data_IF_403812116262
#
_entry.id   IF_403812116262
#
_cell.length_a   1.000
_cell.length_b   1.000
_cell.length_c   1.000
_cell.angle_alpha   90.00
_cell.angle_beta   90.00
_cell.angle_gamma   90.00
#
_symmetry.space_group_name_H-M   'P 1'
#
loop_
_entity.id
_entity.type
_entity.pdbx_description
1 polymer ?
#
# COMPACT_ATOMS: atom_id res chain seq x y z
N UNK A 1 8.01 40.61 -3.44
CA UNK A 1 7.24 39.58 -4.02
C UNK A 1 6.26 40.03 -4.36
N UNK A 2 5.58 40.12 -4.83
CA UNK A 2 3.98 40.56 -5.83
C UNK A 2 3.54 39.18 -6.18
N UNK A 3 3.70 37.77 -6.23
CA UNK A 3 3.53 37.29 -6.73
C UNK A 3 2.90 35.87 -5.89
N UNK A 4 1.84 35.17 -6.04
CA UNK A 4 1.61 34.05 -5.39
C UNK A 4 0.46 33.03 -6.18
N UNK A 5 1.73 31.58 -6.16
CA UNK A 5 0.70 30.65 -6.52
C UNK A 5 0.20 29.57 -5.61
N UNK A 6 -0.44 29.23 -6.33
CA UNK A 6 -1.48 28.03 -5.39
C UNK A 6 -2.21 27.13 -5.60
N UNK A 7 -2.01 26.27 -5.44
CA UNK A 7 -2.33 24.35 -5.96
C UNK A 7 -3.57 24.20 -5.34
N UNK A 8 -4.59 23.77 -5.70
CA UNK A 8 -5.64 23.11 -4.57
C UNK A 8 -5.78 21.41 -5.70
N UNK A 9 -5.56 20.35 -5.04
CA UNK A 9 -5.25 19.14 -5.08
C UNK A 9 -6.85 18.49 -4.17
N UNK A 10 -7.06 17.88 -4.94
CA UNK A 10 -7.78 16.70 -4.41
C UNK A 10 -7.41 15.13 -4.83
N UNK A 11 -7.18 14.80 -3.70
CA UNK A 11 -6.42 12.99 -3.75
C UNK A 11 -7.56 12.18 -3.58
N UNK A 12 -7.47 10.97 -3.85
CA UNK A 12 -9.03 9.54 -3.48
C UNK A 12 -7.86 8.53 -3.42
N UNK A 13 -8.09 8.30 -2.64
CA UNK A 13 -7.28 6.74 -1.66
C UNK A 13 -7.75 5.42 -2.52
N UNK A 14 -6.71 4.53 -3.18
CA UNK A 14 -6.89 3.53 -3.76
C UNK A 14 -6.57 2.53 -3.42
N UNK A 15 -6.06 2.58 -2.32
CA UNK A 15 -6.08 1.29 -1.12
C UNK A 15 -6.22 1.48 0.08
N UNK A 16 -7.10 0.90 1.33
CA UNK A 16 -6.64 1.45 2.03
C UNK A 16 -6.06 2.49 3.07
N UNK A 17 -5.97 3.56 3.78
CA UNK A 17 -4.96 4.29 4.28
C UNK A 17 -4.59 3.70 5.84
N UNK A 18 -3.86 4.30 6.02
CA UNK A 18 -3.27 3.87 7.68
C UNK A 18 -2.23 4.72 7.87
N UNK A 19 -2.64 6.07 8.04
CA UNK A 19 -1.97 7.57 9.50
C UNK A 19 -2.04 7.14 10.43
N UNK A 20 -0.99 6.66 10.92
CA UNK A 20 -0.99 6.85 12.49
C UNK A 20 -0.52 8.07 13.31
N UNK A 21 -0.67 8.16 14.49
CA UNK A 21 -0.27 9.02 15.45
C UNK A 21 0.64 9.20 16.01
N UNK A 22 1.34 7.28 16.07
CA UNK A 22 2.29 7.41 16.90
C UNK A 22 1.68 6.74 18.26
N UNK A 23 0.82 6.73 18.69
CA UNK A 23 -0.30 6.89 19.98
C UNK A 23 -0.28 4.92 19.81
N UNK A 24 -0.45 4.21 20.61
CA UNK A 24 -1.19 2.59 21.30
C UNK A 24 -2.61 3.31 21.55
N UNK A 25 -3.33 2.66 20.95
CA UNK A 25 -4.60 2.21 21.64
C UNK A 25 -4.97 0.96 22.52
N UNK A 26 -5.66 0.93 23.46
CA UNK A 26 -5.76 -0.04 24.46
C UNK A 26 -5.46 -1.55 24.07
N UNK A 27 -6.22 -1.47 22.54
CA UNK A 27 -6.55 -2.96 21.94
C UNK A 27 -5.77 -2.63 21.15
N UNK A 28 -5.13 -1.94 20.17
CA UNK A 28 -4.61 -2.17 18.78
C UNK A 28 -3.07 -1.28 19.31
N UNK A 29 -2.35 -1.87 18.02
CA UNK A 29 -1.19 -1.38 17.69
C UNK A 29 -1.16 -0.03 17.29
N UNK A 30 -1.88 0.37 16.97
CA UNK A 30 -1.91 1.85 16.31
C UNK A 30 -3.48 2.31 16.01
N UNK A 31 -3.22 4.03 16.70
CA UNK A 31 -4.40 5.08 16.18
C UNK A 31 -4.43 5.88 15.18
N UNK A 32 -5.42 6.07 14.47
CA UNK A 32 -5.51 7.25 13.55
C UNK A 32 -5.05 8.50 13.62
N UNK A 33 -4.71 9.43 13.23
CA UNK A 33 -4.53 10.81 13.12
C UNK A 33 -5.70 11.68 13.03
N UNK A 34 -6.17 12.20 13.89
CA UNK A 34 -7.88 12.94 13.78
C UNK A 34 -7.71 14.37 14.24
N UNK A 35 -8.37 14.88 13.45
CA UNK A 35 -8.89 16.92 13.75
C UNK A 35 -9.37 17.26 15.18
N UNK A 36 -10.28 18.31 14.68
CA UNK A 36 -10.88 18.61 15.89
C UNK A 36 -12.33 17.84 15.93
N UNK A 37 -12.90 17.09 14.89
CA UNK A 37 -13.95 17.12 14.93
C UNK A 37 -14.23 15.11 15.05
N UNK A 38 -12.76 14.83 15.37
CA UNK A 38 -12.45 13.35 15.28
C UNK A 38 -12.31 12.69 14.23
N UNK A 39 -12.51 13.58 12.58
CA UNK A 39 -12.51 13.33 11.29
C UNK A 39 -10.81 12.64 10.87
N UNK A 40 -10.44 11.78 10.70
CA UNK A 40 -9.80 11.55 9.88
C UNK A 40 -8.74 12.07 9.49
N UNK A 41 -7.76 12.98 9.38
CA UNK A 41 -6.83 13.62 8.29
C UNK A 41 -5.51 13.37 8.06
N UNK A 42 -4.66 14.08 7.10
CA UNK A 42 -3.54 13.73 6.66
C UNK A 42 -2.41 14.95 6.66
N UNK A 43 -1.76 14.45 8.08
CA UNK A 43 -0.93 15.59 8.31
C UNK A 43 -0.20 16.45 7.13
N UNK A 44 0.00 17.51 7.08
CA UNK A 44 0.84 18.35 6.43
C UNK A 44 2.23 17.65 6.82
N UNK A 45 2.97 17.50 7.62
CA UNK A 45 4.07 16.80 7.68
C UNK A 45 4.50 15.84 7.12
N UNK A 46 3.69 14.83 7.29
CA UNK A 46 3.38 13.31 6.34
C UNK A 46 3.82 13.86 4.49
N UNK A 47 2.38 15.15 4.01
CA UNK A 47 2.82 15.35 2.82
C UNK A 47 3.94 16.14 2.03
N UNK A 48 4.96 16.70 3.17
CA UNK A 48 5.56 17.20 2.91
C UNK A 48 6.98 15.95 3.19
N UNK A 49 7.24 15.09 4.36
CA UNK A 49 7.76 14.17 4.03
C UNK A 49 8.02 13.03 2.71
N UNK A 50 6.68 12.35 2.17
CA UNK A 50 6.86 11.86 1.30
C UNK A 50 7.34 12.54 -0.14
N UNK A 51 6.44 13.92 -0.21
CA UNK A 51 6.71 14.65 -1.41
C UNK A 51 8.40 15.09 -1.30
N UNK A 52 8.91 15.63 -0.39
CA UNK A 52 10.21 15.94 -0.33
C UNK A 52 11.43 14.64 -0.83
N UNK A 53 10.69 13.59 -0.33
CA UNK A 53 11.77 12.46 -0.55
C UNK A 53 11.51 12.18 -1.94
N UNK A 54 10.14 12.22 -2.03
CA UNK A 54 10.21 11.74 -3.91
C UNK A 54 11.12 13.12 -4.68
N UNK A 55 11.09 14.15 -4.42
CA UNK A 55 11.79 15.10 -5.00
C UNK A 55 13.02 15.27 -4.97
N UNK A 56 13.67 14.51 -4.22
CA UNK A 56 14.75 14.06 -3.85
C UNK A 56 15.23 13.04 -4.94
N UNK A 57 14.92 12.19 -4.80
CA UNK A 57 14.70 10.90 -5.77
C UNK A 57 14.68 10.89 -7.00
N UNK A 58 13.88 12.12 -7.67
CA UNK A 58 14.37 12.34 -9.02
C UNK A 58 14.73 13.45 -9.17
N UNK A 59 14.94 14.31 -8.64
CA UNK A 59 15.65 15.99 -8.80
C UNK A 59 17.20 16.15 -8.24
N UNK A 60 17.00 15.35 -7.38
CA UNK A 60 18.64 15.48 -6.34
C UNK A 60 18.32 16.55 -5.03
N UNK A 61 19.14 16.71 -4.09
CA UNK A 61 19.40 16.96 -3.22
C UNK A 61 19.34 18.30 -3.15
N UNK A 62 19.74 19.21 -4.20
CA UNK A 62 19.52 20.63 -4.21
C UNK A 62 18.79 20.98 -4.45
N UNK A 63 17.71 20.56 -5.29
CA UNK A 63 16.55 20.37 -6.04
C UNK A 63 15.47 20.38 -4.49
N UNK A 64 15.43 19.26 -3.96
CA UNK A 64 14.70 19.30 -2.85
C UNK A 64 15.08 20.50 -1.58
N UNK A 65 16.43 20.68 -1.05
CA UNK A 65 16.62 22.07 -0.24
C UNK A 65 16.21 23.16 -0.33
N UNK A 66 16.41 23.32 -2.35
CA UNK A 66 15.89 24.70 -2.34
C UNK A 66 14.18 24.88 -2.54
N UNK A 67 13.51 23.83 -2.30
CA UNK A 67 11.48 23.42 -2.28
C UNK A 67 11.40 23.51 -0.94
N UNK A 68 11.84 22.14 -0.40
CA UNK A 68 11.48 21.68 1.23
C UNK A 68 11.73 22.68 2.16
N UNK A 69 13.26 23.00 1.82
CA UNK A 69 13.98 24.06 3.21
C UNK A 69 15.61 22.53 3.69
N UNK A 70 15.95 22.83 4.39
CA UNK A 70 17.41 22.21 5.01
C UNK A 70 17.06 22.44 6.61
N UNK A 71 17.28 21.37 7.00
CA UNK A 71 17.48 21.63 8.80
C UNK A 71 19.35 21.70 9.04
N UNK A 72 19.82 22.34 9.77
CA UNK A 72 21.47 21.93 9.95
C UNK A 72 21.56 21.63 11.48
N UNK A 73 22.44 20.81 11.90
CA UNK A 73 22.80 20.88 12.96
C UNK A 73 23.73 21.26 13.72
N UNK A 74 23.63 22.31 14.00
CA UNK A 74 24.44 23.69 14.52
C UNK A 74 24.86 24.57 13.66
N UNK A 75 24.29 25.39 13.45
CA UNK A 75 24.98 27.25 13.14
C UNK A 75 24.03 27.42 11.93
N UNK A 76 23.78 28.18 11.84
CA UNK A 76 23.30 29.37 11.23
C UNK A 76 23.06 29.04 9.76
N UNK A 77 23.13 28.13 9.07
CA UNK A 77 23.06 27.62 7.51
C UNK A 77 21.31 26.59 7.68
N UNK A 78 20.37 27.03 8.35
CA UNK A 78 19.14 26.30 7.81
C UNK A 78 18.38 27.42 6.98
N UNK A 79 17.65 26.37 5.86
CA UNK A 79 16.58 27.28 4.99
C UNK A 79 15.16 27.02 5.31
N UNK A 80 14.11 27.65 5.36
CA UNK A 80 12.72 27.41 5.17
C UNK A 80 12.29 27.22 4.65
N UNK A 81 11.25 26.35 4.32
CA UNK A 81 10.39 25.68 2.84
C UNK A 81 10.17 26.83 2.30
N UNK A 82 9.99 26.23 0.53
CA UNK A 82 9.29 27.62 0.33
C UNK A 82 7.63 27.42 -0.14
N UNK A 83 7.37 26.13 0.23
CA UNK A 83 6.11 25.89 0.02
C UNK A 83 5.26 25.47 1.20
N UNK A 84 4.36 26.25 1.79
CA UNK A 84 3.19 26.13 2.70
C UNK A 84 2.09 25.18 2.33
N UNK A 85 2.10 24.16 2.79
CA UNK A 85 1.67 23.02 2.65
C UNK A 85 0.67 22.66 3.74
N UNK A 86 -0.78 22.57 3.03
CA UNK A 86 -1.89 22.49 3.99
C UNK A 86 -1.82 20.50 4.62
N UNK A 87 -3.06 20.55 5.76
CA UNK A 87 -3.19 19.22 6.22
C UNK A 87 -4.11 18.67 5.02
N UNK A 88 -4.03 17.40 4.68
CA UNK A 88 -5.30 16.46 3.83
C UNK A 88 -6.52 16.78 4.59
N UNK A 89 -7.57 17.53 4.16
CA UNK A 89 -8.76 17.59 4.40
C UNK A 89 -9.87 16.45 4.23
N UNK A 90 -10.51 15.85 4.99
CA UNK A 90 -11.72 14.63 4.37
C UNK A 90 -12.58 15.28 4.27
N UNK A 91 -13.14 14.88 2.76
CA UNK A 91 -14.52 15.20 2.11
C UNK A 91 -15.80 14.48 2.46
N UNK A 92 -16.50 15.03 2.51
CA UNK A 92 -18.11 14.79 3.05
C UNK A 92 -18.67 13.24 1.74
N UNK A 93 -19.86 13.05 1.55
CA UNK A 93 -20.13 11.98 0.77
C UNK A 93 -20.51 12.93 -0.12
N UNK A 94 -20.97 14.57 -0.60
CA UNK A 94 -21.38 15.62 -1.17
C UNK A 94 -20.00 15.78 -2.38
N UNK A 95 -18.89 15.42 -1.37
CA UNK A 95 -17.20 15.71 -2.56
C UNK A 95 -16.88 17.09 -1.92
N UNK A 96 -17.36 17.61 -0.57
CA UNK A 96 -17.09 18.84 0.00
C UNK A 96 -15.82 18.88 1.05
N UNK A 97 -15.43 19.35 1.10
CA UNK A 97 -13.82 19.21 2.11
C UNK A 97 -14.46 19.76 3.54
N UNK A 98 -14.57 18.94 4.58
CA UNK A 98 -14.60 19.37 5.85
C UNK A 98 -13.64 19.94 6.22
N UNK A 99 -14.37 21.39 6.46
CA UNK A 99 -12.90 22.54 6.76
C UNK A 99 -13.71 23.08 8.30
N UNK A 100 -12.53 23.02 9.44
CA UNK A 100 -12.69 23.92 10.77
C UNK A 100 -14.25 22.73 11.37
N UNK A 101 -14.22 23.59 12.64
CA UNK A 101 -15.39 22.65 13.54
C UNK A 101 -16.99 22.60 13.19
N UNK A 102 -17.22 21.57 12.55
CA UNK A 102 -18.77 20.98 12.25
C UNK A 102 -19.70 20.77 13.52
N UNK A 103 -20.69 21.04 12.97
CA UNK A 103 -21.77 19.98 14.10
C UNK A 103 -21.96 19.07 14.42
N UNK A 104 -21.61 18.61 15.48
CA UNK A 104 -22.17 16.78 15.47
C UNK A 104 -23.41 16.41 14.19
N UNK A 105 -24.24 16.60 14.49
CA UNK A 105 -25.41 16.04 13.76
C UNK A 105 -24.75 16.18 11.78
N UNK A 106 -23.88 17.22 11.72
CA UNK A 106 -23.52 16.88 10.07
C UNK A 106 -22.73 16.03 10.10
N UNK A 107 -22.02 15.05 11.27
CA UNK A 107 -21.27 13.85 10.81
C UNK A 107 -21.94 12.76 10.87
N UNK A 108 -23.26 12.77 11.87
CA UNK A 108 -24.45 12.13 11.91
C UNK A 108 -25.11 11.31 10.76
N UNK A 109 -25.39 12.32 9.85
CA UNK A 109 -26.17 12.54 8.75
C UNK A 109 -25.53 11.82 7.54
N UNK A 110 -23.86 12.12 7.09
CA UNK A 110 -23.39 11.99 6.48
C UNK A 110 -22.73 10.67 6.12
N UNK A 111 -23.09 9.64 5.02
CA UNK A 111 -22.77 8.32 5.80
C UNK A 111 -20.95 8.25 5.54
N UNK A 112 -20.06 8.82 4.56
CA UNK A 112 -18.74 9.08 4.72
C UNK A 112 -18.30 9.57 6.02
N UNK A 113 -18.49 10.49 6.70
CA UNK A 113 -18.03 11.18 7.83
C UNK A 113 -18.33 9.97 9.52
N UNK A 114 -19.70 9.93 9.22
CA UNK A 114 -20.06 8.87 10.36
C UNK A 114 -19.65 7.44 9.88
N UNK A 115 -18.70 6.63 9.25
CA UNK A 115 -17.93 5.78 9.17
C UNK A 115 -16.39 6.31 9.20
N UNK A 116 -15.68 7.29 8.82
CA UNK A 116 -14.65 7.55 9.26
C UNK A 116 -14.28 8.14 10.90
N UNK A 117 -15.72 8.60 11.24
CA UNK A 117 -15.74 9.61 12.44
C UNK A 117 -15.13 8.11 13.77
N UNK A 118 -15.23 6.76 13.24
CA UNK A 118 -15.38 5.81 14.42
C UNK A 118 -13.84 5.37 14.63
N UNK A 119 -14.07 5.05 15.85
CA UNK A 119 -12.24 4.55 16.50
C UNK A 119 -11.96 3.54 16.00
N UNK A 120 -12.60 2.55 14.98
CA UNK A 120 -12.35 1.53 14.18
C UNK A 120 -13.01 1.51 12.85
N UNK A 121 -13.21 2.49 11.85
CA UNK A 121 -13.89 2.80 10.58
C UNK A 121 -13.74 0.82 9.74
N UNK A 122 -12.48 0.43 9.89
CA UNK A 122 -11.85 -0.84 9.48
C UNK A 122 -10.80 -1.31 9.71
N UNK A 123 -10.31 -2.70 9.69
CA UNK A 123 -9.21 -2.76 10.25
C UNK A 123 -8.69 -3.98 9.80
N UNK A 124 -7.37 -4.28 9.45
CA UNK A 124 -6.76 -5.26 9.13
C UNK A 124 -5.37 -6.42 9.75
N UNK A 125 -5.99 -7.41 10.18
CA UNK A 125 -5.03 -8.67 10.40
C UNK A 125 -3.91 -9.07 9.53
N UNK A 126 -3.17 -9.26 10.53
CA UNK A 126 -1.49 -9.51 9.86
C UNK A 126 -1.29 -10.56 10.95
N UNK A 127 -0.36 -11.64 10.32
CA UNK A 127 0.43 -12.45 10.94
C UNK A 127 2.00 -12.77 9.37
N UNK A 128 2.94 -12.53 10.70
CA UNK A 128 4.60 -12.91 10.42
C UNK A 128 4.16 -14.60 10.29
N UNK A 129 4.92 -15.18 9.22
CA UNK A 129 5.08 -16.79 8.89
C UNK A 129 6.64 -16.86 8.73
N UNK A 130 7.30 -18.25 9.73
CA UNK A 130 8.21 -18.24 9.42
C UNK A 130 8.62 -19.11 7.52
N UNK A 131 9.90 -19.61 7.63
CA UNK A 131 9.72 -20.38 6.73
C UNK A 131 9.15 -22.25 6.80
N UNK A 132 9.03 -22.55 7.87
CA UNK A 132 8.47 -23.44 8.01
C UNK A 132 6.79 -23.77 7.97
N UNK A 133 6.28 -21.93 6.79
CA UNK A 133 4.93 -21.90 7.11
C UNK A 133 3.99 -21.40 8.66
N UNK A 134 4.76 -21.67 10.02
CA UNK A 134 4.04 -21.45 10.53
C UNK A 134 4.06 -20.33 11.56
N UNK A 135 2.95 -19.57 11.98
CA UNK A 135 2.99 -17.95 12.69
C UNK A 135 3.78 -17.88 14.07
N UNK A 136 4.96 -16.71 13.76
CA UNK A 136 6.06 -16.20 14.32
C UNK A 136 5.14 -16.00 16.17
N UNK A 137 5.55 -16.57 16.82
CA UNK A 137 5.04 -16.31 18.16
C UNK A 137 5.41 -14.41 18.47
N UNK A 138 4.31 -14.01 18.97
CA UNK A 138 3.81 -12.64 19.33
C UNK A 138 4.07 -11.78 17.86
N UNK A 139 3.95 -12.35 16.54
CA UNK A 139 3.89 -11.74 15.71
C UNK A 139 2.84 -11.45 15.38
N UNK A 140 1.57 -11.82 15.52
CA UNK A 140 0.37 -10.96 15.33
C UNK A 140 0.26 -9.47 15.46
N UNK A 141 -0.62 -8.66 14.48
CA UNK A 141 -0.64 -7.35 15.16
C UNK A 141 -1.83 -6.85 14.21
N UNK A 142 -2.78 -5.71 14.59
CA UNK A 142 -3.97 -5.45 13.72
C UNK A 142 -3.61 -3.82 13.77
N UNK A 143 -4.38 -3.62 12.37
CA UNK A 143 -4.08 -1.70 12.20
C UNK A 143 -5.29 -1.98 11.68
N UNK A 144 -5.17 -0.38 12.13
CA UNK A 144 -6.83 0.11 11.61
C UNK A 144 -6.55 1.09 10.57
N UNK A 145 -7.33 1.06 9.76
CA UNK A 145 -7.10 1.25 8.24
C UNK A 145 -8.68 2.14 8.09
N UNK A 146 -8.29 3.35 7.05
CA UNK A 146 -9.46 3.62 6.33
C UNK A 146 -9.95 3.41 5.17
N UNK A 147 -11.29 2.86 4.69
CA UNK A 147 -11.58 2.07 3.37
C UNK A 147 -11.01 2.94 2.20
N UNK A 148 -11.03 2.24 1.35
CA UNK A 148 -10.18 3.15 0.04
C UNK A 148 -11.29 3.89 -1.06
N UNK A 149 -11.39 5.07 -1.36
CA UNK A 149 -12.05 5.60 -2.22
C UNK A 149 -12.48 7.12 -1.42
N UNK A 150 -11.88 7.17 0.11
CA UNK A 150 -11.76 8.47 0.34
C UNK A 150 -11.20 9.73 -0.42
N UNK A 151 -11.68 10.70 -0.26
CA UNK A 151 -10.92 12.06 -0.51
C UNK A 151 -10.91 13.20 -0.06
N UNK A 152 -9.45 13.57 -0.31
CA UNK A 152 -8.94 14.57 0.84
C UNK A 152 -8.33 15.93 -0.09
N UNK A 153 -8.48 17.22 0.54
CA UNK A 153 -8.24 18.47 -0.30
C UNK A 153 -6.96 19.17 0.34
N UNK A 154 -5.97 18.49 -0.62
CA UNK A 154 -4.48 19.55 0.01
C UNK A 154 -4.60 20.89 -0.42
N UNK A 155 -4.18 21.76 0.06
CA UNK A 155 -3.60 22.98 -0.33
C UNK A 155 -2.13 23.57 -0.72
N UNK A 156 -1.17 23.66 -1.73
CA UNK A 156 0.03 24.14 -1.64
C UNK A 156 0.20 25.47 -1.75
N UNK A 157 0.98 26.51 -1.68
CA UNK A 157 1.39 27.38 -2.03
C UNK A 157 2.96 28.18 -1.99
N UNK A 158 3.41 28.87 -2.83
CA UNK A 158 4.35 29.05 -3.16
C UNK A 158 4.70 30.13 -3.76
N UNK A 159 5.94 31.00 -4.19
CA UNK A 159 6.32 32.88 -4.67
C UNK A 159 6.53 32.36 -5.72
N UNK A 160 7.78 31.46 -5.69
CA UNK A 160 8.57 31.23 -6.87
C UNK A 160 8.06 30.46 -8.18
N UNK A 161 8.94 30.69 -9.44
CA UNK A 161 8.30 30.20 -10.57
C UNK A 161 9.25 28.84 -10.50
N UNK A 162 8.53 27.58 -11.43
CA UNK A 162 9.31 26.52 -11.38
C UNK A 162 9.03 25.40 -10.54
N UNK A 163 7.64 24.99 -9.36
CA UNK A 163 7.73 24.24 -8.96
C UNK A 163 6.47 22.91 -9.83
N UNK A 164 6.78 23.20 -11.21
CA UNK A 164 5.78 22.24 -11.88
C UNK A 164 6.14 21.07 -11.53
N UNK A 165 7.14 20.69 -12.24
CA UNK A 165 7.58 19.44 -12.28
C UNK A 165 7.80 18.48 -10.88
N UNK A 166 7.66 19.53 -9.48
CA UNK A 166 7.55 18.99 -8.69
C UNK A 166 5.94 18.61 -8.01
N UNK A 167 4.98 19.50 -8.75
CA UNK A 167 3.76 19.64 -8.91
C UNK A 167 3.48 17.81 -9.48
N UNK A 168 3.93 17.54 -10.91
CA UNK A 168 4.33 16.25 -11.55
C UNK A 168 4.27 14.80 -10.60
N UNK A 169 4.84 15.02 -9.39
CA UNK A 169 4.96 14.05 -8.72
C UNK A 169 3.72 13.56 -8.20
N UNK A 170 2.61 14.34 -8.21
CA UNK A 170 1.52 14.01 -7.28
C UNK A 170 0.35 12.98 -7.85
N UNK A 171 0.87 12.81 -9.44
CA UNK A 171 1.01 11.77 -9.91
C UNK A 171 1.33 9.93 -10.36
N UNK A 172 2.74 10.38 -9.07
CA UNK A 172 3.39 8.82 -8.86
C UNK A 172 2.27 7.91 -7.93
N UNK A 173 2.76 6.53 -8.58
CA UNK A 173 2.14 5.38 -7.67
C UNK A 173 3.13 5.72 -6.52
N UNK A 174 4.07 6.38 -6.48
CA UNK A 174 5.24 6.38 -5.00
C UNK A 174 4.29 7.24 -4.51
N UNK A 175 3.61 8.34 -4.67
CA UNK A 175 2.58 9.15 -4.04
C UNK A 175 1.75 8.53 -2.81
N UNK A 176 2.23 7.81 -1.54
CA UNK A 176 1.57 7.17 -1.25
C UNK A 176 1.92 7.43 0.57
N UNK A 177 0.88 7.22 0.99
CA UNK A 177 0.64 8.19 2.69
C UNK A 177 0.55 6.76 4.15
N UNK A 178 1.22 7.27 5.10
CA UNK A 178 0.97 6.49 6.19
C UNK A 178 1.48 5.28 5.96
N UNK A 179 1.25 4.20 6.78
CA UNK A 179 2.28 3.39 7.63
C UNK A 179 2.25 2.08 6.06
N UNK A 180 3.02 0.88 6.09
CA UNK A 180 2.63 0.02 4.98
C UNK A 180 2.80 0.26 3.64
N UNK A 181 2.86 1.50 3.04
CA UNK A 181 3.01 1.93 1.72
C UNK A 181 3.58 1.14 0.48
N UNK A 182 4.32 0.09 1.15
CA UNK A 182 5.36 -0.53 0.68
C UNK A 182 4.40 -1.96 0.45
N UNK A 183 3.41 -2.20 1.12
CA UNK A 183 2.72 -3.24 1.14
C UNK A 183 1.53 -3.62 0.98
N UNK A 184 1.32 -2.61 -0.11
CA UNK A 184 -0.33 -2.40 -0.41
C UNK A 184 -1.38 -1.23 0.27
N UNK A 185 -0.92 -0.59 1.28
CA UNK A 185 -1.64 0.08 1.98
C UNK A 185 -0.92 1.66 1.36
N UNK A 186 -1.96 2.62 1.62
CA UNK A 186 -1.76 4.53 1.19
C UNK A 186 -1.68 5.16 0.29
N UNK A 187 -2.18 3.61 -0.79
CA UNK A 187 -1.92 5.07 -2.20
C UNK A 187 -3.05 5.84 -2.52
N UNK A 188 -2.36 6.54 -3.15
CA UNK A 188 -3.49 7.83 -3.68
C UNK A 188 -3.16 7.82 -4.81
N UNK A 189 -4.30 8.27 -5.55
CA UNK A 189 -4.57 8.88 -6.68
C UNK A 189 -5.10 10.61 -7.02
N UNK A 190 -4.33 11.52 -7.44
CA UNK A 190 -4.78 12.90 -8.08
C UNK A 190 -5.90 12.67 -8.47
N UNK A 191 -7.14 13.14 -8.15
CA UNK A 191 -8.45 13.28 -9.06
C UNK A 191 -8.60 14.90 -9.91
N UNK A 192 -8.90 16.06 -9.22
CA UNK A 192 -8.79 17.03 -9.38
C UNK A 192 -7.86 17.87 -8.65
N UNK A 193 -7.45 18.86 -9.42
CA UNK A 193 -6.63 19.87 -9.49
C UNK A 193 -6.46 20.88 -10.25
N UNK A 194 -6.27 22.04 -9.55
CA UNK A 194 -6.16 23.85 -9.81
C UNK A 194 -5.30 24.23 -10.02
N UNK A 195 -4.50 25.08 -10.90
CA UNK A 195 -3.27 26.10 -10.43
C UNK A 195 -3.63 27.43 -10.79
N UNK A 196 -3.67 28.40 -9.98
CA UNK A 196 -3.71 29.75 -9.68
C UNK A 196 -2.94 30.63 -9.37
N UNK A 197 -2.70 31.62 -10.24
CA UNK A 197 -1.34 32.44 -10.11
C UNK A 197 -2.40 34.18 -9.52
N UNK A 198 -1.44 34.59 -8.50
CA UNK A 198 -2.28 35.56 -8.12
C UNK A 198 -0.77 37.23 -7.63
N UNK A 199 -1.24 37.97 -8.72
CA UNK A 199 -0.16 39.34 -8.82
C UNK A 199 -1.05 39.92 -7.70
N UNK A 200 -0.53 40.15 -6.48
CA UNK A 200 -1.08 41.21 -5.48
C UNK A 200 -0.74 42.57 -5.52
N UNK A 201 0.20 43.12 -6.80
CA UNK A 201 -0.63 44.46 -7.23
C UNK A 201 -1.33 44.27 -7.39
N UNK A 202 -2.49 44.03 -7.73
CA UNK A 202 -4.22 43.72 -8.71
C UNK A 202 -4.80 43.29 -7.11
N UNK A 203 -5.41 44.88 -7.13
CA UNK A 203 -6.58 44.64 -6.40
C UNK A 203 -7.70 43.29 -6.14
N UNK A 204 -8.15 42.94 -7.54
CA UNK A 204 -9.44 42.29 -7.62
C UNK A 204 -8.09 40.81 -6.95
N UNK A 205 -7.03 40.52 -7.45
CA UNK A 205 -6.06 39.23 -7.15
C UNK A 205 -6.09 39.10 -5.78
N UNK A 206 -6.01 39.68 -4.67
CA UNK A 206 -6.27 40.11 -3.51
C UNK A 206 -7.17 39.72 -3.03
N UNK A 207 -8.25 40.21 -3.49
CA UNK A 207 -9.99 39.28 -2.96
C UNK A 207 -10.19 37.90 -3.02
N UNK A 208 -9.63 37.57 -4.19
CA UNK A 208 -9.53 35.94 -4.79
C UNK A 208 -8.96 35.17 -3.77
N UNK A 209 -7.64 35.67 -4.04
CA UNK A 209 -6.42 34.79 -2.65
C UNK A 209 -7.01 35.03 -1.20
N UNK A 210 -7.80 36.32 -0.87
CA UNK A 210 -8.63 35.84 0.97
C UNK A 210 -9.26 34.72 0.51
N UNK A 211 -10.19 34.61 -0.55
CA UNK A 211 -11.30 33.48 -0.47
C UNK A 211 -10.37 31.59 -0.31
N UNK A 212 -8.77 31.88 -0.77
CA UNK A 212 -8.48 30.73 -0.45
C UNK A 212 -7.96 30.35 1.30
N UNK A 213 -7.75 30.60 1.50
CA UNK A 213 -7.75 31.15 3.25
C UNK A 213 -9.05 30.76 3.89
N UNK A 214 -10.02 30.98 3.34
CA UNK A 214 -11.13 30.98 3.86
C UNK A 214 -12.07 29.30 3.85
N UNK A 215 -12.84 29.09 4.58
CA UNK A 215 -13.48 27.93 4.74
C UNK A 215 -13.97 27.52 2.84
N UNK A 216 -14.14 28.75 2.38
CA UNK A 216 -15.19 28.10 1.24
C UNK A 216 -13.85 28.28 0.01
N UNK A 217 -12.55 27.97 0.28
CA UNK A 217 -12.01 27.36 -1.11
C UNK A 217 -12.55 26.60 -1.90
N UNK A 218 -12.37 27.27 -3.00
CA UNK A 218 -13.45 26.11 -4.44
C UNK A 218 -12.61 24.92 -4.33
N UNK A 219 -13.57 23.97 -4.33
CA UNK A 219 -12.88 22.72 -5.25
C UNK A 219 -12.75 22.56 -6.41
N UNK A 220 -11.60 21.91 -6.90
CA UNK A 220 -11.18 22.32 -8.00
C UNK A 220 -12.40 20.80 -9.09
N UNK A 221 -12.35 21.93 -10.41
CA UNK A 221 -13.66 20.92 -11.25
C UNK A 221 -12.78 19.67 -12.24
N UNK A 222 -11.56 20.07 -12.29
CA UNK A 222 -10.99 19.89 -13.67
C UNK A 222 -9.77 18.92 -13.11
N UNK A 223 -8.82 18.10 -13.82
CA UNK A 223 -7.59 17.72 -13.25
C UNK A 223 -6.07 18.63 -13.84
N UNK A 224 -6.01 19.72 -14.09
CA UNK A 224 -5.10 20.50 -14.05
C UNK A 224 -3.82 19.73 -14.71
N UNK A 225 -3.29 18.98 -14.06
CA UNK A 225 -2.17 18.18 -13.06
C UNK A 225 -1.91 16.69 -13.69
N UNK A 226 -3.02 16.03 -13.98
CA UNK A 226 -3.27 15.06 -15.07
C UNK A 226 -2.44 15.34 -16.12
N UNK A 227 -1.15 15.06 -16.56
CA UNK A 227 -0.39 15.06 -17.53
C UNK A 227 0.56 13.65 -17.48
N UNK A 228 0.09 12.47 -18.24
CA UNK A 228 0.89 11.31 -18.24
C UNK A 228 1.24 10.59 -17.06
N UNK A 229 0.53 9.55 -16.62
CA UNK A 229 0.86 8.98 -15.67
C UNK A 229 2.27 8.43 -15.93
N UNK A 230 3.49 9.41 -15.34
CA UNK A 230 4.67 8.83 -15.11
C UNK A 230 4.47 8.07 -14.20
N UNK A 231 4.74 6.17 -14.63
CA UNK A 231 4.82 5.25 -13.67
C UNK A 231 5.18 4.15 -14.11
N UNK A 232 4.75 4.06 -15.77
CA UNK A 232 4.97 2.82 -16.12
C UNK A 232 6.91 1.93 -15.99
N UNK A 233 8.02 3.10 -15.92
CA UNK A 233 8.72 3.06 -15.64
C UNK A 233 9.45 2.40 -14.36
N UNK A 234 8.76 2.37 -13.45
CA UNK A 234 8.72 1.55 -12.31
C UNK A 234 7.75 0.47 -11.71
N UNK A 235 7.46 -0.20 -12.99
CA UNK A 235 6.78 -1.18 -12.97
C UNK A 235 7.29 -2.19 -13.13
N UNK A 236 8.14 -2.89 -12.21
CA UNK A 236 9.00 -4.33 -12.65
C UNK A 236 8.33 -5.34 -12.77
N UNK A 237 7.12 -5.73 -12.55
CA UNK A 237 5.88 -6.89 -12.80
C UNK A 237 4.86 -6.55 -12.68
N UNK A 238 3.83 -6.76 -13.66
CA UNK A 238 2.56 -7.18 -13.84
C UNK A 238 2.08 -8.74 -14.40
N UNK A 239 1.76 -9.65 -13.18
CA UNK A 239 1.52 -10.61 -13.60
C UNK A 239 0.38 -11.30 -13.23
N UNK A 240 -1.10 -10.91 -14.31
CA UNK A 240 -2.06 -11.88 -14.20
C UNK A 240 -2.63 -13.40 -13.80
N UNK A 241 -2.90 -13.47 -13.02
CA UNK A 241 -3.22 -15.19 -12.76
C UNK A 241 -4.27 -15.16 -12.02
N UNK A 242 -4.64 -16.64 -12.43
CA UNK A 242 -6.03 -17.42 -12.07
C UNK A 242 -5.68 -18.26 -11.24
N UNK A 243 -6.83 -19.01 -10.80
CA UNK A 243 -6.66 -20.15 -9.64
C UNK A 243 -7.26 -21.00 -10.30
N UNK A 244 -7.01 -22.49 -9.94
CA UNK A 244 -6.91 -23.96 -10.76
C UNK A 244 -8.55 -23.91 -10.33
N UNK A 245 -8.78 -24.12 -9.33
CA UNK A 245 -10.15 -23.99 -8.71
C UNK A 245 -10.72 -23.43 -7.60
N UNK A 246 -11.53 -24.28 -6.57
CA UNK A 246 -11.64 -23.09 -5.15
C UNK A 246 -10.87 -22.86 -4.56
N UNK A 247 -11.04 -21.72 -4.08
CA UNK A 247 -9.70 -20.99 -3.66
C UNK A 247 -10.39 -19.99 -2.22
N UNK A 248 -9.27 -19.36 -1.64
CA UNK A 248 -9.51 -18.84 -0.46
C UNK A 248 -8.23 -18.01 -0.07
N UNK A 249 -8.45 -16.35 0.76
CA UNK A 249 -6.92 -16.15 1.28
C UNK A 249 -7.84 -15.22 2.39
N UNK A 250 -6.66 -15.07 3.10
CA UNK A 250 -7.10 -14.09 4.68
C UNK A 250 -8.53 -14.38 5.67
N UNK A 251 -8.68 -13.84 6.05
CA UNK A 251 -9.64 -14.32 7.52
C UNK A 251 -10.56 -13.15 6.69
N UNK A 252 -12.06 -13.30 6.11
CA UNK A 252 -12.93 -11.84 6.19
C UNK A 252 -13.90 -12.12 7.67
N UNK A 253 -14.95 -11.01 7.40
CA UNK A 253 -15.81 -10.98 8.52
C UNK A 253 -17.29 -10.74 7.33
N UNK A 254 -17.71 -10.76 6.42
CA UNK A 254 -18.74 -10.65 5.73
C UNK A 254 -18.36 -11.57 4.55
N UNK A 255 -19.54 -12.67 4.40
CA UNK A 255 -19.80 -13.44 3.25
C UNK A 255 -19.90 -12.72 1.69
N UNK A 256 -19.32 -13.21 0.97
CA UNK A 256 -18.95 -12.80 -0.32
C UNK A 256 -20.45 -13.24 -1.02
N UNK A 257 -21.01 -14.19 -1.18
CA UNK A 257 -22.44 -15.19 -1.49
C UNK A 257 -23.38 -15.24 -0.56
N UNK A 258 -24.52 -15.42 -1.46
CA UNK A 258 -25.37 -15.93 -0.48
C UNK A 258 -25.47 -17.34 -0.63
N UNK A 259 -25.94 -17.92 0.80
CA UNK A 259 -25.60 -19.56 0.94
C UNK A 259 -27.23 -19.93 1.72
N UNK A 260 -28.01 -18.89 1.91
CA UNK A 260 -29.60 -19.06 2.30
C UNK A 260 -29.39 -19.11 3.97
N UNK A 261 -30.02 -20.77 4.07
CA UNK A 261 -30.27 -20.87 5.94
C UNK A 261 -28.32 -21.14 6.36
N UNK A 262 -27.81 -21.76 5.38
CA UNK A 262 -26.36 -22.18 5.95
C UNK A 262 -25.68 -20.88 6.05
N UNK A 263 -25.69 -19.34 6.03
CA UNK A 263 -24.99 -18.48 6.59
C UNK A 263 -24.44 -18.37 7.49
N UNK A 264 -25.25 -18.24 8.90
CA UNK A 264 -24.84 -18.49 10.10
C UNK A 264 -23.62 -19.75 10.61
N UNK A 265 -23.32 -20.53 9.92
CA UNK A 265 -22.82 -21.80 10.15
C UNK A 265 -21.33 -21.74 9.19
N UNK A 266 -21.21 -20.51 8.56
CA UNK A 266 -19.41 -20.49 7.66
C UNK A 266 -18.97 -20.02 9.04
N UNK A 267 -17.72 -20.27 8.67
CA UNK A 267 -16.48 -20.63 9.78
C UNK A 267 -15.53 -19.74 9.82
N UNK A 268 -15.04 -19.92 8.09
CA UNK A 268 -14.23 -19.23 7.07
C UNK A 268 -14.60 -18.68 6.44
N UNK A 269 -14.29 -17.30 6.52
CA UNK A 269 -14.45 -16.37 5.04
C UNK A 269 -13.12 -15.75 4.60
N UNK A 270 -13.30 -15.86 3.03
CA UNK A 270 -12.21 -14.71 2.14
C UNK A 270 -12.24 -13.34 2.91
N UNK A 271 -11.08 -12.92 3.04
CA UNK A 271 -10.73 -11.64 3.63
C UNK A 271 -11.55 -10.61 2.37
N UNK A 272 -12.21 -9.78 2.67
CA UNK A 272 -12.92 -8.80 1.47
C UNK A 272 -12.92 -7.34 2.65
N UNK A 273 -13.15 -5.89 1.59
CA UNK A 273 -13.13 -4.70 2.34
C UNK A 273 -13.84 -3.86 1.15
N UNK A 274 -14.57 -3.49 1.78
CA UNK A 274 -16.02 -2.43 1.64
C UNK A 274 -15.17 -1.32 1.31
N UNK A 275 -16.02 -0.06 0.51
CA UNK A 275 -15.15 0.38 -0.42
C UNK A 275 -16.11 1.88 -0.70
N UNK A 276 -15.44 2.70 -1.32
CA UNK A 276 -16.50 4.26 -1.33
C UNK A 276 -15.84 4.16 -2.75
N UNK A 277 -17.48 4.59 -3.68
CA UNK A 277 -17.04 4.67 -5.03
C UNK A 277 -17.84 5.71 -5.67
N UNK A 278 -17.23 7.23 -6.34
CA UNK A 278 -18.11 8.20 -6.80
C UNK A 278 -18.32 7.91 -7.70
N UNK A 279 -19.76 8.36 -7.75
CA UNK A 279 -21.05 8.64 -8.97
C UNK A 279 -21.49 10.02 -8.75
N UNK A 280 -21.58 10.07 -10.07
CA UNK A 280 -21.97 12.08 -10.27
C UNK A 280 -21.58 12.82 -9.16
N UNK A 281 -20.56 12.69 -8.96
CA UNK A 281 -19.70 13.67 -7.46
C UNK A 281 -20.36 13.36 -6.36
N UNK A 282 -21.41 12.23 -5.94
CA UNK A 282 -21.26 11.72 -4.62
C UNK A 282 -20.61 10.40 -4.16
N UNK A 283 -20.00 10.46 -3.02
CA UNK A 283 -19.91 8.89 -2.92
C UNK A 283 -20.89 7.74 -2.21
N UNK A 284 -20.96 6.68 -2.89
CA UNK A 284 -21.43 4.91 -2.37
C UNK A 284 -20.81 4.63 -1.77
N UNK A 285 -21.56 4.04 -0.91
CA UNK A 285 -20.94 2.66 -0.18
C UNK A 285 -20.94 2.04 -1.35
N UNK A 286 -19.70 0.76 -1.09
CA UNK A 286 -19.77 -0.26 -1.62
C UNK A 286 -20.14 -1.85 -1.21
N UNK A 287 -20.13 -2.82 -1.63
CA UNK A 287 -20.27 -4.22 -0.81
C UNK A 287 -18.70 -4.64 -1.11
N UNK A 288 -18.57 -5.35 0.04
CA UNK A 288 -17.26 -5.85 0.22
C UNK A 288 -16.77 -6.64 -0.98
N UNK A 289 -15.69 -6.45 -1.54
CA UNK A 289 -14.75 -7.04 -2.56
C UNK A 289 -13.90 -7.42 -2.13
N UNK A 290 -13.60 -9.07 -2.29
CA UNK A 290 -12.65 -10.02 -2.15
C UNK A 290 -11.13 -9.28 -3.04
N UNK A 291 -10.44 -9.22 -1.64
CA UNK A 291 -8.92 -8.79 -1.83
C UNK A 291 -7.80 -9.73 -1.28
N UNK A 292 -6.81 -9.84 -2.45
CA UNK A 292 -5.68 -10.57 -1.55
C UNK A 292 -4.30 -9.68 -0.99
N UNK A 293 -4.32 -9.19 0.19
CA UNK A 293 -3.49 -8.13 0.68
C UNK A 293 -1.81 -8.30 -0.16
N UNK A 294 -1.11 -7.04 -0.33
CA UNK A 294 0.00 -7.24 -0.76
C UNK A 294 0.93 -7.43 0.15
N UNK A 295 1.03 -7.31 1.10
CA UNK A 295 1.14 -8.27 2.66
C UNK A 295 1.61 -9.49 2.45
N UNK A 296 0.61 -10.44 2.19
CA UNK A 296 0.73 -11.70 2.13
C UNK A 296 1.05 -12.06 1.04
N UNK A 297 0.86 -11.02 -0.46
CA UNK A 297 1.78 -11.70 -1.36
C UNK A 297 3.17 -10.91 -1.68
N UNK A 298 3.57 -10.08 -0.94
CA UNK A 298 5.20 -9.75 -0.39
C UNK A 298 5.85 -11.44 0.58
N UNK A 299 4.90 -11.27 1.38
CA UNK A 299 5.43 -12.71 2.36
C UNK A 299 6.08 -13.92 1.46
N UNK A 300 4.54 -14.28 1.23
CA UNK A 300 5.06 -15.48 0.04
C UNK A 300 6.09 -15.36 -1.16
N UNK A 301 6.34 -14.26 -1.61
CA UNK A 301 7.21 -13.80 -2.55
C UNK A 301 8.53 -13.87 -1.94
N UNK A 302 8.95 -13.83 -0.74
CA UNK A 302 10.24 -13.53 0.04
C UNK A 302 10.65 -14.63 0.34
N UNK A 303 10.08 -15.55 0.90
CA UNK A 303 9.96 -17.17 1.20
C UNK A 303 10.49 -17.90 0.09
N UNK A 304 9.52 -17.42 -1.14
CA UNK A 304 10.00 -18.62 -2.40
C UNK A 304 11.27 -17.88 -2.82
N UNK A 305 12.11 -16.72 -3.04
CA UNK A 305 12.49 -16.16 -3.87
C UNK A 305 14.13 -16.43 -2.39
N UNK A 306 13.81 -16.46 -1.22
CA UNK A 306 14.90 -16.80 -0.36
C UNK A 306 15.07 -18.50 -0.44
N UNK A 307 14.36 -19.31 -0.89
CA UNK A 307 14.92 -21.02 -1.12
C UNK A 307 15.95 -21.35 -2.52
N UNK A 308 14.74 -19.70 -3.60
CA UNK A 308 15.77 -20.01 -4.69
C UNK A 308 17.10 -19.29 -4.37
N UNK A 309 16.87 -18.15 -3.94
CA UNK A 309 18.47 -17.65 -3.60
C UNK A 309 19.54 -18.62 -2.78
N UNK A 310 18.99 -19.32 -2.08
CA UNK A 310 20.20 -20.39 -1.18
C UNK A 310 20.58 -21.38 -2.63
N UNK A 311 19.28 -22.08 -2.99
CA UNK A 311 19.71 -23.00 -3.96
C UNK A 311 20.43 -22.78 -5.25
N UNK A 312 20.69 -21.15 -5.59
CA UNK A 312 21.52 -20.94 -6.31
C UNK A 312 22.98 -20.69 -5.94
N UNK A 313 22.75 -19.86 -4.78
CA UNK A 313 23.93 -20.42 -3.80
C UNK A 313 24.74 -22.05 -3.31
N UNK A 314 23.77 -22.93 -3.98
CA UNK A 314 24.28 -24.18 -3.17
C UNK A 314 24.15 -24.32 -1.76
N UNK A 315 23.46 -23.35 -1.17
CA UNK A 315 23.67 -23.65 0.34
C UNK A 315 21.56 -24.38 0.99
N UNK A 316 22.64 -25.93 1.06
CA UNK A 316 21.18 -26.42 1.68
C UNK A 316 21.07 -26.39 2.99
N UNK A 317 19.94 -26.76 3.28
CA UNK A 317 19.50 -26.90 5.33
C UNK A 317 20.09 -27.91 5.44
N UNK A 318 20.38 -29.23 4.71
CA UNK A 318 21.61 -30.17 5.72
C UNK A 318 22.56 -29.80 5.23
N UNK A 319 23.18 -28.90 5.15
CA UNK A 319 24.61 -28.64 5.31
C UNK A 319 24.53 -27.34 6.87
N UNK A 320 23.52 -27.03 6.99
CA UNK A 320 23.46 -26.10 8.28
C UNK A 320 23.51 -27.34 9.77
N UNK A 321 24.53 -26.58 10.49
CA UNK A 321 24.59 -27.45 11.86
C UNK A 321 23.50 -28.14 13.13
N UNK A 322 22.96 -28.64 13.34
CA UNK A 322 21.86 -29.23 13.77
C UNK A 322 22.09 -28.35 15.60
N UNK A 323 23.09 -27.99 15.68
CA UNK A 323 23.71 -27.12 16.81
C UNK A 323 23.27 -25.55 16.68
N UNK A 324 22.72 -25.03 15.25
CA UNK A 324 22.67 -23.91 14.76
C UNK A 324 21.05 -23.92 15.99
N UNK A 325 21.31 -22.33 16.28
CA UNK A 325 19.99 -22.03 16.95
C UNK A 325 19.14 -21.49 15.63
N UNK A 326 17.19 -21.49 16.23
CA UNK A 326 16.39 -21.69 15.44
C UNK A 326 16.91 -20.02 14.58
N UNK A 327 17.10 -19.21 15.32
CA UNK A 327 17.45 -18.28 14.59
C UNK A 327 18.06 -17.92 13.59
N UNK A 328 19.16 -19.03 12.99
CA UNK A 328 20.21 -18.91 12.14
C UNK A 328 19.43 -19.86 11.17
N UNK A 329 18.39 -20.72 11.08
CA UNK A 329 17.54 -21.42 10.47
C UNK A 329 16.68 -20.34 9.78
N UNK A 330 16.55 -19.20 10.19
CA UNK A 330 14.73 -18.44 10.27
C UNK A 330 15.77 -17.13 9.55
N UNK A 331 16.97 -16.86 9.94
CA UNK A 331 17.58 -15.80 8.89
C UNK A 331 17.21 -15.67 7.46
N UNK A 332 16.40 -14.56 6.98
CA UNK A 332 17.12 -14.07 5.43
C UNK A 332 18.45 -13.95 4.74
N UNK A 333 18.49 -14.62 3.50
CA UNK A 333 19.64 -14.02 3.53
C UNK A 333 19.61 -12.56 2.84
N UNK A 334 21.11 -11.77 3.62
CA UNK A 334 21.44 -10.42 3.39
C UNK A 334 21.13 -10.36 2.16
N UNK A 335 21.20 -10.90 0.76
CA UNK A 335 21.33 -10.48 -0.45
C UNK A 335 19.76 -9.78 -0.65
N UNK A 336 18.67 -10.02 -0.09
CA UNK A 336 17.13 -10.10 0.08
C UNK A 336 16.67 -8.43 1.33
N UNK A 337 17.74 -8.40 1.70
CA UNK A 337 17.48 -6.92 2.45
C UNK A 337 17.01 -5.73 1.79
N UNK A 338 17.62 -5.72 0.61
CA UNK A 338 17.75 -4.44 -0.29
C UNK A 338 16.57 -3.99 -1.05
N UNK A 339 15.76 -5.41 -1.26
CA UNK A 339 14.15 -5.65 -1.66
C UNK A 339 13.36 -5.75 -0.98
N UNK A 340 13.05 -6.24 0.37
CA UNK A 340 12.37 -6.35 1.37
C UNK A 340 11.93 -5.53 2.10
N UNK A 341 13.49 -5.07 2.34
CA UNK A 341 14.22 -4.29 4.16
C UNK A 341 14.42 -4.96 4.81
N UNK A 342 14.58 -4.35 5.63
CA UNK A 342 15.24 -5.40 6.86
C UNK A 342 15.27 -3.72 8.28
N UNK A 343 14.69 -4.50 9.22
CA UNK A 343 14.75 -3.88 10.19
C UNK A 343 15.76 -4.05 11.94
N UNK A 344 16.73 -3.46 12.05
CA UNK A 344 17.57 -3.69 13.07
C UNK A 344 17.23 -3.46 14.26
N UNK A 345 16.72 -4.28 15.04
CA UNK A 345 16.33 -3.82 16.87
C UNK A 345 16.93 -3.19 17.54
N UNK A 346 18.04 -3.14 17.36
CA UNK A 346 19.28 -2.71 18.34
C UNK A 346 20.06 -1.29 17.63
N UNK A 347 19.60 -1.22 15.91
CA UNK A 347 20.15 -0.08 15.76
C UNK A 347 19.68 0.45 14.43
N UNK A 348 18.50 1.22 14.67
CA UNK A 348 17.56 2.28 13.79
C UNK A 348 18.38 2.85 12.47
N UNK A 349 19.66 3.05 12.64
CA UNK A 349 20.38 3.60 11.52
C UNK A 349 20.95 2.18 10.50
N UNK A 350 20.99 1.21 11.17
CA UNK A 350 20.91 0.10 10.09
C UNK A 350 19.93 -0.62 9.35
N UNK A 351 18.90 0.00 9.32
CA UNK A 351 17.49 0.20 8.87
C UNK A 351 17.48 0.15 7.32
N UNK A 352 17.24 -0.69 6.91
CA UNK A 352 17.04 -0.40 5.26
C UNK A 352 15.63 -0.84 5.07
N UNK A 353 14.99 0.21 4.20
CA UNK A 353 14.09 0.12 3.61
C UNK A 353 13.94 -0.50 2.48
N UNK A 354 12.76 -1.23 1.93
CA UNK A 354 13.00 -2.46 0.84
C UNK A 354 12.55 -1.67 -0.17
N UNK A 355 13.43 -2.10 -1.67
CA UNK A 355 12.44 -1.42 -2.61
C UNK A 355 11.66 -1.51 -3.60
N UNK A 356 10.74 -2.81 -3.03
CA UNK A 356 9.68 -3.54 -3.67
C UNK A 356 8.49 -2.97 -2.65
N UNK A 357 7.64 -2.33 -3.72
CA UNK A 357 6.24 -2.04 -3.35
C UNK A 357 5.09 -2.72 -4.34
N UNK A 358 4.36 -3.55 -3.60
CA UNK A 358 3.34 -4.82 -3.43
C UNK A 358 2.39 -4.11 -3.29
N UNK A 359 1.52 -4.02 -4.37
CA UNK A 359 -0.13 -3.77 -4.42
C UNK A 359 -0.93 -4.69 -4.08
N UNK A 360 -1.98 -3.93 -3.19
CA UNK A 360 -3.21 -5.46 -2.68
C UNK A 360 -3.65 -5.57 -4.39
N UNK A 361 -4.55 -6.97 -4.50
CA UNK A 361 -4.89 -7.09 -5.70
C UNK A 361 -6.75 -7.48 -5.10
N UNK A 362 -7.35 -6.85 -6.15
CA UNK A 362 -8.98 -7.26 -6.09
C UNK A 362 -9.18 -8.42 -6.89
N UNK A 363 -9.73 -9.25 -6.14
CA UNK A 363 -9.99 -10.64 -7.10
C UNK A 363 -11.58 -11.03 -7.58
N UNK A 364 -11.44 -10.63 -9.14
CA UNK A 364 -12.95 -11.52 -9.70
C UNK A 364 -12.79 -13.23 -9.84
N UNK A 365 -14.17 -13.62 -9.76
CA UNK A 365 -14.56 -14.71 -9.55
C UNK A 365 -15.95 -15.10 -9.90
N UNK A 366 -16.17 -15.96 -10.28
CA UNK A 366 -17.20 -16.49 -11.05
C UNK A 366 -18.25 -16.93 -10.36
N UNK A 367 -18.11 -17.75 -9.14
CA UNK A 367 -19.58 -17.63 -7.82
C UNK A 367 -18.92 -18.21 -7.01
N UNK A 368 -19.49 -18.07 -5.74
CA UNK A 368 -19.00 -19.02 -4.24
C UNK A 368 -19.46 -19.99 -4.21
N UNK A 369 -18.16 -20.83 -3.35
CA UNK A 369 -18.51 -22.26 -2.86
C UNK A 369 -18.55 -22.65 -1.21
N UNK A 370 -19.85 -23.35 -0.85
CA UNK A 370 -19.77 -23.68 0.61
C UNK A 370 -18.58 -25.31 0.55
N UNK A 371 -17.81 -25.36 1.17
CA UNK A 371 -17.28 -26.59 1.84
C UNK A 371 -17.24 -26.48 3.02
N UNK A 372 -17.53 -27.69 3.32
CA UNK A 372 -17.58 -29.00 4.95
C UNK A 372 -16.34 -29.59 5.23
N UNK A 373 -15.63 -29.11 6.07
CA UNK A 373 -14.18 -29.96 6.50
C UNK A 373 -14.82 -30.81 7.80
N UNK A 374 -13.92 -31.69 8.04
CA UNK A 374 -13.94 -32.44 9.48
C UNK A 374 -12.42 -33.03 9.34
N UNK A 375 -11.84 -33.35 10.51
CA UNK A 375 -10.66 -34.01 10.90
C UNK A 375 -11.02 -35.30 11.22
N UNK A 376 -10.61 -36.54 10.94
CA UNK A 376 -10.58 -37.63 11.57
C UNK A 376 -9.52 -38.21 12.67
N UNK A 377 -9.91 -38.66 13.63
CA UNK A 377 -9.17 -39.64 14.26
C UNK A 377 -8.90 -40.58 13.82
N UNK A 378 -7.26 -40.84 13.34
CA UNK A 378 -6.44 -41.93 12.59
C UNK A 378 -6.60 -42.80 13.52
N UNK A 379 -7.05 -42.88 14.72
CA UNK A 379 -6.96 -44.28 16.28
C UNK A 379 -8.42 -44.91 15.99
N UNK A 380 -9.27 -44.03 16.32
CA UNK A 380 -10.63 -44.62 16.26
C UNK A 380 -11.57 -44.38 15.10
N UNK A 381 -11.14 -43.65 13.92
CA UNK A 381 -11.79 -43.98 12.25
C UNK A 381 -12.99 -42.61 12.80
N UNK A 382 -13.04 -41.96 14.00
CA UNK A 382 -14.43 -41.40 14.25
C UNK A 382 -14.24 -39.89 14.14
N UNK A 383 -15.23 -38.91 14.03
CA UNK A 383 -14.79 -37.64 13.42
C UNK A 383 -14.48 -37.20 14.96
N UNK A 384 -13.65 -36.22 14.98
CA UNK A 384 -13.09 -35.32 16.49
C UNK A 384 -13.66 -34.42 16.68
N UNK A 385 -14.00 -34.61 17.73
CA UNK A 385 -15.37 -33.20 18.52
C UNK A 385 -15.01 -31.84 18.25
N UNK A 386 -15.74 -31.09 17.54
CA UNK A 386 -15.46 -29.84 17.48
C UNK A 386 -14.50 -29.28 15.99
N UNK A 387 -14.15 -30.76 15.79
CA UNK A 387 -13.48 -30.46 14.53
C UNK A 387 -14.37 -30.49 12.97
N UNK A 388 -15.47 -30.01 13.16
CA UNK A 388 -16.36 -29.97 11.72
C UNK A 388 -16.45 -28.29 11.66
N UNK A 389 -16.04 -27.74 10.39
CA UNK A 389 -16.26 -26.46 10.22
C UNK A 389 -16.47 -26.17 8.54
N UNK A 390 -16.79 -24.98 8.35
CA UNK A 390 -17.11 -25.00 6.57
C UNK A 390 -16.47 -23.62 6.40
N UNK A 391 -16.19 -23.43 5.48
CA UNK A 391 -15.20 -22.39 4.38
C UNK A 391 -16.13 -22.02 2.96
N UNK A 392 -15.91 -20.74 3.17
CA UNK A 392 -16.86 -20.07 1.57
C UNK A 392 -15.29 -20.03 0.89
N UNK A 393 -15.51 -20.50 -0.44
CA UNK A 393 -14.40 -20.24 -1.36
C UNK A 393 -14.75 -19.99 -2.54
N UNK A 394 -14.20 -19.14 -3.59
CA UNK A 394 -13.97 -18.75 -4.69
C UNK A 394 -13.64 -19.49 -5.55
N UNK A 395 -14.91 -19.64 -6.49
CA UNK A 395 -14.41 -20.50 -8.01
C UNK A 395 -13.57 -19.61 -8.79
N UNK A 396 -12.35 -20.48 -9.18
CA UNK A 396 -11.72 -19.83 -10.33
C UNK A 396 -11.13 -18.23 -10.11
N UNK A 397 -11.15 -17.62 -8.98
CA UNK A 397 -10.58 -16.18 -9.39
C UNK A 397 -9.60 -15.56 -9.45
N UNK A 398 -9.94 -15.01 -10.40
CA UNK A 398 -8.59 -14.10 -11.09
C UNK A 398 -8.13 -12.63 -10.23
N UNK A 399 -6.75 -12.13 -10.80
CA UNK A 399 -6.29 -11.34 -10.21
C UNK A 399 -4.89 -10.57 -10.82
N UNK A 400 -4.54 -9.61 -10.91
CA UNK A 400 -3.17 -9.16 -11.11
C UNK A 400 -2.52 -8.70 -10.12
N UNK A 401 -1.54 -9.86 -10.05
CA UNK A 401 -0.35 -9.22 -8.98
C UNK A 401 0.74 -7.91 -9.80
N UNK A 402 1.19 -6.82 -9.05
CA UNK A 402 1.85 -5.38 -9.28
C UNK A 402 3.15 -5.64 -8.56
N UNK A 403 4.38 -5.39 -8.87
CA UNK A 403 5.55 -5.11 -8.03
C UNK A 403 6.19 -4.27 -8.69
N UNK A 404 5.75 -2.70 -8.01
CA UNK A 404 6.85 -1.91 -8.25
C UNK A 404 8.23 -1.41 -7.69
N UNK A 405 9.07 -0.53 -8.46
CA UNK A 405 9.63 0.18 -7.92
C UNK A 405 9.31 1.15 -7.15
N UNK A 406 10.15 1.35 -5.51
CA UNK A 406 9.87 2.37 -4.99
C UNK A 406 10.44 3.86 -5.17
N UNK A 407 11.53 3.83 -5.73
CA UNK A 407 12.47 4.86 -6.54
C UNK A 407 12.74 4.82 -7.90
N UNK A 408 13.19 5.35 -8.40
CA UNK A 408 13.67 5.92 -10.05
C UNK A 408 14.67 4.92 -10.32
N UNK A 409 14.72 4.25 -11.49
CA UNK A 409 15.35 2.95 -11.80
C UNK A 409 17.28 3.80 -11.72
N UNK A 410 17.38 5.06 -11.69
CA UNK A 410 18.26 5.76 -12.41
C UNK A 410 19.19 5.77 -11.25
N UNK A 411 18.04 6.55 -9.58
CA UNK A 411 18.41 6.43 -8.88
C UNK A 411 19.07 5.02 -8.06
N UNK A 412 18.14 4.00 -8.08
CA UNK A 412 18.45 3.02 -7.98
C UNK A 412 19.95 2.66 -8.00
N UNK A 413 20.42 2.53 -9.71
CA UNK A 413 21.37 1.55 -10.01
C UNK A 413 22.50 3.18 -9.05
N UNK A 414 23.28 3.80 -9.15
CA UNK A 414 23.53 5.07 -8.57
C UNK A 414 23.53 4.63 -7.29
N UNK A 415 22.91 3.88 -6.82
CA UNK A 415 23.06 3.82 -5.24
C UNK A 415 23.48 2.61 -4.37
N UNK A 416 22.63 1.49 -5.20
CA UNK A 416 22.75 0.17 -5.30
C UNK A 416 23.76 -0.55 -6.02
N UNK A 417 24.44 -1.91 -5.83
CA UNK A 417 24.27 -2.91 -6.39
C UNK A 417 23.60 -3.89 -6.00
N UNK A 418 22.95 -4.12 -7.31
CA UNK A 418 22.03 -5.88 -7.41
C UNK A 418 22.86 -6.89 -7.25
N UNK A 419 22.58 -7.66 -6.83
CA UNK A 419 22.87 -9.09 -6.31
C UNK A 419 22.23 -9.72 -7.64
N UNK A 420 23.13 -10.55 -8.35
CA UNK A 420 22.96 -11.55 -9.57
C UNK A 420 21.63 -12.33 -9.14
N UNK A 421 22.31 -12.97 -7.98
CA UNK A 421 21.68 -14.19 -7.66
C UNK A 421 20.09 -14.25 -6.85
N UNK A 422 19.95 -12.63 -7.11
CA UNK A 422 18.75 -11.94 -6.58
C UNK A 422 17.67 -12.35 -7.50
N UNK A 423 18.64 -11.69 -8.77
CA UNK A 423 17.65 -11.49 -10.14
C UNK A 423 17.77 -12.85 -10.48
N UNK A 424 18.24 -14.39 -10.30
CA UNK A 424 17.98 -15.72 -11.11
C UNK A 424 16.83 -16.14 -9.64
N UNK A 425 17.58 -15.69 -8.49
CA UNK A 425 16.18 -16.65 -7.13
C UNK A 425 15.03 -15.80 -7.69
N UNK A 426 14.15 -14.45 -8.16
CA UNK A 426 13.30 -14.54 -8.62
C UNK A 426 13.00 -14.43 -9.94
N UNK A 427 13.48 -14.72 -10.57
CA UNK A 427 13.32 -15.06 -11.98
C UNK A 427 12.77 -16.62 -12.30
N UNK A 428 13.07 -17.66 -10.98
CA UNK A 428 12.69 -18.80 -10.84
C UNK A 428 11.37 -19.14 -9.94
N UNK A 429 11.18 -18.23 -9.14
CA UNK A 429 9.72 -17.81 -8.20
C UNK A 429 9.09 -17.62 -9.23
N UNK A 430 9.00 -16.60 -10.58
CA UNK A 430 8.13 -15.97 -11.05
C UNK A 430 8.06 -17.54 -12.22
N UNK A 431 8.76 -18.38 -12.24
CA UNK A 431 8.36 -19.90 -12.94
C UNK A 431 8.03 -20.51 -12.43
N UNK A 432 7.94 -20.88 -11.01
CA UNK A 432 7.06 -21.54 -10.16
C UNK A 432 5.71 -21.18 -10.02
N UNK A 433 5.62 -20.12 -9.82
CA UNK A 433 4.50 -18.87 -9.92
C UNK A 433 4.06 -19.42 -11.55
N UNK A 434 4.45 -18.70 -12.40
CA UNK A 434 3.54 -19.45 -13.79
C UNK A 434 3.44 -20.93 -13.96
N UNK A 435 4.10 -21.66 -13.54
CA UNK A 435 3.63 -22.99 -13.85
C UNK A 435 2.47 -24.29 -12.85
N UNK A 436 1.95 -23.22 -11.44
CA UNK A 436 1.15 -23.74 -10.52
C UNK A 436 2.09 -24.60 -9.71
N UNK A 437 3.92 -23.55 -9.59
CA UNK A 437 3.94 -24.63 -8.44
C UNK A 437 4.34 -23.61 -7.16
N UNK A 438 3.48 -22.80 -6.94
CA UNK A 438 3.89 -21.72 -5.61
C UNK A 438 2.62 -21.37 -5.37
N UNK A 439 1.71 -22.05 -4.17
CA UNK A 439 0.67 -21.61 -3.79
C UNK A 439 0.48 -20.08 -2.94
N UNK A 440 -0.51 -19.54 -3.64
CA UNK A 440 -0.95 -18.26 -3.16
C UNK A 440 -2.57 -18.55 -2.35
N UNK A 441 -2.49 -18.49 -1.11
CA UNK A 441 -3.93 -18.46 -0.51
C UNK A 441 -3.87 -19.17 0.76
N UNK A 442 -5.20 -19.46 1.20
CA UNK A 442 -5.39 -20.43 2.44
C UNK A 442 -5.07 -21.90 2.43
N UNK A 443 -4.88 -22.99 2.81
CA UNK A 443 -5.04 -24.27 2.81
C UNK A 443 -3.88 -24.50 1.84
N UNK A 444 -3.10 -24.27 1.67
CA UNK A 444 -1.70 -24.99 0.78
C UNK A 444 -0.95 -26.25 1.02
N UNK A 445 -1.21 -26.97 2.07
CA UNK A 445 -0.97 -27.91 2.22
C UNK A 445 -2.33 -28.97 2.56
N UNK A 446 -3.42 -28.46 1.70
CA UNK A 446 -4.47 -29.29 1.77
C UNK A 446 -5.30 -29.41 0.25
N UNK A 447 -3.43 -29.36 -1.14
CA UNK A 447 -3.86 -28.98 -2.48
C UNK A 447 -5.24 -27.93 -2.59
N UNK A 448 -5.46 -26.95 -1.69
CA UNK A 448 -5.63 -25.52 -2.80
C UNK A 448 -4.93 -24.64 -2.80
N UNK A 449 -5.36 -23.41 -2.99
CA UNK A 449 -4.23 -22.18 -3.36
C UNK A 449 -3.59 -22.14 -4.07
N UNK A 450 -3.25 -23.15 -5.58
CA UNK A 450 -2.56 -23.11 -6.49
C UNK A 450 -3.27 -22.42 -7.67
N UNK A 451 -2.25 -21.21 -8.04
CA UNK A 451 -2.42 -20.52 -9.44
C UNK A 451 -1.69 -20.79 -10.46
N UNK A 452 -1.94 -20.42 -11.39
CA UNK A 452 -1.06 -20.21 -12.60
C UNK A 452 -1.18 -19.13 -13.42
N UNK A 453 -0.73 -18.77 -14.70
CA UNK A 453 -0.79 -17.61 -15.61
C UNK A 453 -2.22 -17.70 -16.61
N UNK A 454 -2.68 -15.93 -16.30
CA UNK A 454 -4.11 -16.30 -16.80
C UNK A 454 -4.28 -16.41 -18.56
N UNK A 455 -4.71 -17.39 -18.71
CA UNK A 455 -5.05 -17.49 -20.49
C UNK A 455 -5.04 -16.65 -21.09
N UNK A 456 -5.06 -15.78 -20.99
CA UNK A 456 -5.98 -14.74 -21.79
C UNK A 456 -5.00 -12.73 -21.59
N UNK A 457 -3.97 -13.35 -20.75
CA UNK A 457 -3.10 -12.14 -20.33
C UNK A 457 -1.72 -12.08 -20.55
N UNK A 458 -0.81 -11.52 -21.04
CA UNK A 458 0.67 -12.16 -20.84
C UNK A 458 1.66 -11.05 -19.72
N UNK A 459 2.50 -11.59 -19.02
CA UNK A 459 2.85 -11.20 -18.11
C UNK A 459 3.67 -10.31 -18.87
N UNK A 460 4.10 -8.81 -17.73
CA UNK A 460 5.05 -7.81 -17.74
C UNK A 460 6.20 -8.00 -17.18
N UNK A 461 7.40 -8.24 -17.77
CA UNK A 461 8.15 -7.84 -16.24
C UNK A 461 9.73 -7.26 -17.11
N UNK A 462 10.08 -6.33 -15.94
CA UNK A 462 11.01 -5.69 -16.26
C UNK A 462 12.33 -5.99 -15.57
N UNK A 463 12.78 -7.20 -15.45
CA UNK A 463 13.60 -7.96 -14.33
C UNK A 463 15.13 -7.79 -15.13
N UNK A 464 15.15 -7.54 -16.08
CA UNK A 464 16.60 -6.56 -16.60
C UNK A 464 17.35 -5.12 -16.03
N UNK A 465 16.18 -4.60 -15.13
CA UNK A 465 16.42 -3.51 -14.90
C UNK A 465 17.46 -3.95 -13.57
N UNK A 466 17.53 -5.07 -13.11
CA UNK A 466 18.07 -5.63 -11.64
C UNK A 466 19.52 -6.29 -11.95
N UNK A 467 20.02 -5.49 -13.00
CA UNK A 467 21.64 -6.20 -13.68
C UNK A 467 21.98 -4.63 -13.36
N UNK A 468 23.22 -4.62 -13.20
CA UNK A 468 24.45 -3.65 -12.98
C UNK A 468 25.05 -3.64 -14.30
N UNK A 469 24.64 -2.62 -14.78
CA UNK A 469 24.87 -1.97 -16.87
C UNK A 469 26.47 -2.31 -16.48
N UNK A 470 26.92 -1.51 -15.73
CA UNK A 470 28.41 -1.42 -16.00
C UNK A 470 29.65 -2.68 -15.66
N UNK A 471 28.71 -3.73 -15.41
CA UNK A 471 29.36 -5.10 -15.98
C UNK A 471 28.99 -6.06 -17.09
N UNK A 472 27.96 -5.48 -17.72
CA UNK A 472 27.81 -6.34 -19.31
C UNK A 472 28.64 -5.82 -20.42
N UNK A 473 29.72 -4.25 -19.72
CA UNK A 473 30.38 -3.89 -20.97
C UNK A 473 31.67 -4.23 -20.89
N UNK A 474 32.02 -5.41 -19.64
CA UNK A 474 33.00 -5.91 -19.63
C UNK A 474 33.36 -7.47 -19.62
N UNK A 475 32.06 -7.96 -20.88
CA UNK A 475 32.38 -9.78 -21.38
C UNK A 475 32.07 -8.87 -22.75
#
# INVERSE_FOLDING_TARGET
>A
MSKVNVANLVIETVSPLAITSGLREAAFDTALVRDCNGLPMIPATSIAGVWSHLAEKYFGREIREYWFGRASEGNDDYCRSRFVISHGVLHDQHGQPVRGLVQPRVIDEDGVLKVCVQERPYHRERVAINDRGVAKPYAKFDQIVLPKGLRFSVQVRWEQDGAEPLLALWNLRQMAFGSSTRNGLGQVKLVLSDLERFDLSEGAHIGKRIQHYCRHAPVPVNNFLAQEVVGAEHLLAQLPLQALDNWRCGSGAELLGSHGRLEQQVSLITYSEPYWQWQNGQAVWQSAKAVLCGSSIKGILAHRISYHYRRHLQCWAEEISLEASPAQWEEKPAGLNQFFGYADEHDHEKSLAGIFIVDDSELEYEHTALRYRNAIDRFTGGVRKGALYSEELLFKPRFTLRIWLAEPLSYLQSVRQFDPVFKLALESTLEDLKQGLLPFGAGSGRGACLVEQSAHEDWITNLHWLVDQNKEEQR
#
